data_IF_034031659005
#
_entry.id   IF_034031659005
#
_cell.length_a   1.000
_cell.length_b   1.000
_cell.length_c   1.000
_cell.angle_alpha   90.00
_cell.angle_beta   90.00
_cell.angle_gamma   90.00
#
_symmetry.space_group_name_H-M   'P 1'
#
loop_
_entity.id
_entity.type
_entity.pdbx_description
1 polymer ?
#
# COMPACT_ATOMS: atom_id res chain seq x y z
N UNK A 1 -18.67 24.00 0.82
CA UNK A 1 -18.67 22.88 0.59
C UNK A 1 -18.62 22.50 -1.31
N UNK A 2 -18.39 21.12 -1.69
CA UNK A 2 -17.75 20.88 -3.05
C UNK A 2 -19.60 20.12 -3.79
N UNK A 3 -19.91 20.03 -4.43
CA UNK A 3 -21.06 19.37 -4.65
C UNK A 3 -20.14 18.32 -6.16
N UNK A 4 -20.69 17.24 -5.58
CA UNK A 4 -20.24 16.31 -6.33
C UNK A 4 -21.52 14.73 -6.10
N UNK A 5 -21.62 14.56 -7.21
CA UNK A 5 -22.94 13.49 -7.45
C UNK A 5 -24.40 13.65 -6.24
N UNK A 6 -24.84 14.55 -6.60
CA UNK A 6 -25.71 15.34 -5.65
C UNK A 6 -25.82 15.20 -3.54
N UNK A 7 -24.43 15.07 -3.02
CA UNK A 7 -24.48 15.61 -1.91
C UNK A 7 -23.25 16.65 -1.13
N UNK A 8 -23.80 16.99 -0.34
CA UNK A 8 -22.41 18.00 0.23
C UNK A 8 -21.28 16.92 0.83
N UNK A 9 -20.12 17.54 0.27
CA UNK A 9 -18.59 16.71 0.18
C UNK A 9 -17.95 17.62 2.11
N UNK A 10 -18.08 16.91 3.01
CA UNK A 10 -17.33 17.79 3.77
C UNK A 10 -15.52 17.27 3.56
N UNK A 11 -15.05 18.79 3.30
CA UNK A 11 -13.66 19.08 2.69
C UNK A 11 -12.59 18.53 3.77
N UNK A 12 -12.73 18.83 5.29
CA UNK A 12 -12.14 18.23 6.40
C UNK A 12 -11.82 17.00 6.10
N UNK A 13 -13.13 16.14 6.32
CA UNK A 13 -13.10 14.70 6.25
C UNK A 13 -12.03 14.04 5.08
N UNK A 14 -12.61 14.78 4.00
CA UNK A 14 -12.04 14.61 2.68
C UNK A 14 -10.43 14.51 2.64
N UNK A 15 -9.83 15.39 3.04
CA UNK A 15 -8.32 15.64 3.16
C UNK A 15 -8.08 14.72 4.46
N UNK A 16 -8.45 14.10 5.41
CA UNK A 16 -8.03 13.48 6.05
C UNK A 16 -8.18 11.87 5.48
N UNK A 17 -9.88 11.86 4.48
CA UNK A 17 -9.49 10.26 3.79
C UNK A 17 -8.46 10.37 2.77
N UNK A 18 -8.51 11.22 2.04
CA UNK A 18 -7.12 11.11 0.96
C UNK A 18 -5.83 10.62 1.63
N UNK A 19 -5.09 11.52 2.80
CA UNK A 19 -4.10 11.62 3.71
C UNK A 19 -3.93 9.98 3.92
N UNK A 20 -5.17 9.32 4.37
CA UNK A 20 -5.01 7.48 4.70
C UNK A 20 -5.03 7.02 3.51
N UNK A 21 -5.95 7.20 2.47
CA UNK A 21 -5.78 6.69 0.97
C UNK A 21 -4.56 6.35 0.89
N UNK A 22 -3.82 7.73 0.26
CA UNK A 22 -2.31 7.84 0.37
C UNK A 22 -1.08 7.03 0.53
N UNK A 23 -1.74 6.54 1.65
CA UNK A 23 -0.44 6.38 2.96
C UNK A 23 -0.69 4.80 2.52
N UNK A 24 -2.07 4.38 2.97
CA UNK A 24 -2.36 2.71 2.54
C UNK A 24 -2.24 2.07 1.07
N UNK A 25 -2.07 3.33 0.16
CA UNK A 25 -1.40 2.81 -1.67
C UNK A 25 0.17 3.23 -1.59
N UNK A 26 0.68 3.82 -0.54
CA UNK A 26 1.92 4.00 -0.56
C UNK A 26 2.62 2.56 0.27
N UNK A 27 1.73 1.57 1.23
CA UNK A 27 1.81 0.49 1.67
C UNK A 27 2.18 -0.45 0.80
N UNK A 28 1.14 -0.97 0.06
CA UNK A 28 0.66 -1.51 -1.40
C UNK A 28 1.79 -1.19 -2.18
N UNK A 29 2.45 -0.40 -2.79
CA UNK A 29 3.60 0.06 -3.70
C UNK A 29 4.54 -0.73 -3.37
N UNK A 30 5.45 -0.44 -1.58
CA UNK A 30 6.27 -0.99 -1.32
C UNK A 30 6.30 -2.11 -1.01
N UNK A 31 5.09 -2.88 -0.67
CA UNK A 31 5.11 -4.33 -0.58
C UNK A 31 4.96 -5.20 -1.69
N UNK A 32 4.74 -4.46 -3.31
CA UNK A 32 5.07 -5.08 -4.10
C UNK A 32 6.37 -5.14 -4.95
N UNK A 33 7.13 -4.33 -4.58
CA UNK A 33 8.65 -3.73 -4.70
C UNK A 33 8.84 -4.51 -3.63
N UNK A 34 8.59 -5.02 -2.91
CA UNK A 34 9.68 -5.95 -1.87
C UNK A 34 9.59 -7.22 -2.42
N UNK A 35 8.32 -7.26 -2.60
CA UNK A 35 8.39 -8.78 -3.26
C UNK A 35 8.89 -8.93 -4.38
N UNK A 36 8.79 -8.41 -5.29
CA UNK A 36 9.69 -8.42 -6.58
C UNK A 36 10.85 -8.85 -6.31
N UNK A 37 11.77 -8.03 -5.22
CA UNK A 37 13.16 -8.12 -5.47
C UNK A 37 13.50 -9.57 -4.68
N UNK A 38 12.44 -10.06 -3.71
CA UNK A 38 12.61 -11.09 -2.75
C UNK A 38 12.66 -12.27 -4.09
N UNK A 39 11.47 -12.28 -5.14
CA UNK A 39 11.28 -13.02 -6.06
C UNK A 39 12.65 -13.08 -6.99
N UNK A 40 13.48 -12.32 -7.55
CA UNK A 40 14.49 -11.67 -7.79
C UNK A 40 15.54 -12.52 -7.39
N UNK A 41 15.56 -11.98 -6.04
CA UNK A 41 16.73 -12.53 -5.20
C UNK A 41 16.71 -14.26 -4.42
N UNK A 42 15.40 -14.70 -4.91
CA UNK A 42 15.55 -16.24 -5.24
C UNK A 42 15.78 -16.76 -6.18
N UNK A 43 15.73 -16.04 -7.30
CA UNK A 43 16.28 -16.84 -8.71
C UNK A 43 17.31 -16.81 -9.14
N UNK A 44 18.14 -15.57 -8.18
CA UNK A 44 19.10 -15.67 -8.46
C UNK A 44 20.37 -16.07 -7.47
N UNK A 45 19.75 -16.72 -6.80
CA UNK A 45 20.48 -17.31 -5.17
C UNK A 45 21.44 -15.82 -4.91
N UNK A 46 20.78 -14.86 -5.05
CA UNK A 46 21.34 -13.48 -4.55
C UNK A 46 21.51 -13.13 -2.74
N UNK A 47 20.79 -13.66 -2.10
CA UNK A 47 20.75 -13.48 -0.72
C UNK A 47 20.22 -11.94 -0.33
N UNK A 48 20.06 -11.23 -1.05
CA UNK A 48 19.41 -10.06 -0.47
C UNK A 48 18.38 -9.79 0.89
N UNK A 49 19.04 -9.11 1.63
CA UNK A 49 18.76 -8.49 2.87
C UNK A 49 17.87 -7.53 3.06
N UNK A 50 16.52 -7.21 2.89
CA UNK A 50 15.47 -6.23 2.40
C UNK A 50 15.72 -5.68 3.43
N UNK A 51 15.19 -6.05 4.53
CA UNK A 51 15.96 -4.89 6.18
C UNK A 51 16.62 -3.85 5.73
N UNK A 52 17.84 -4.24 5.37
CA UNK A 52 19.17 -3.75 5.02
C UNK A 52 18.96 -2.30 3.41
N UNK A 53 18.44 -3.33 2.54
CA UNK A 53 17.80 -2.15 1.36
C UNK A 53 16.96 -1.20 1.87
N UNK A 54 16.41 -1.38 2.65
CA UNK A 54 15.05 -0.47 3.15
C UNK A 54 15.62 0.34 4.48
N UNK A 55 16.94 0.41 5.05
CA UNK A 55 18.04 1.11 5.83
C UNK A 55 19.07 1.57 4.56
N UNK A 56 19.41 1.64 4.18
CA UNK A 56 20.00 2.27 2.95
C UNK A 56 19.38 3.40 2.38
N UNK A 57 18.38 2.87 1.79
CA UNK A 57 16.58 3.99 0.93
C UNK A 57 16.87 4.93 2.07
N UNK A 58 16.84 4.77 3.22
CA UNK A 58 16.90 6.33 4.64
C UNK A 58 17.45 7.53 3.95
N UNK A 59 18.78 7.27 3.15
CA UNK A 59 19.87 8.64 3.13
C UNK A 59 20.22 8.58 1.69
N UNK A 60 19.64 9.87 1.25
CA UNK A 60 20.51 9.82 0.08
C UNK A 60 19.60 10.12 -1.65
N UNK A 61 18.26 9.37 -1.07
CA UNK A 61 18.01 8.76 -2.08
C UNK A 61 16.68 9.83 -2.51
N UNK A 62 15.58 9.71 -3.67
CA UNK A 62 14.59 10.79 -3.47
C UNK A 62 13.80 9.80 -2.53
N UNK A 63 13.50 8.32 -2.49
CA UNK A 63 12.61 8.24 -1.84
C UNK A 63 12.43 7.93 -0.18
N UNK A 64 13.67 8.93 0.10
CA UNK A 64 13.86 8.92 1.64
C UNK A 64 12.56 9.49 2.76
N UNK A 65 12.14 8.26 3.66
CA UNK A 65 11.18 8.62 4.60
C UNK A 65 11.03 8.12 5.39
N UNK A 66 10.85 8.29 7.00
CA UNK A 66 10.58 8.00 8.19
C UNK A 66 9.91 6.07 7.94
N UNK A 67 9.25 6.12 6.97
CA UNK A 67 8.30 5.15 6.65
C UNK A 67 9.30 3.94 6.11
N UNK A 68 10.51 3.79 5.79
CA UNK A 68 11.66 3.04 5.60
C UNK A 68 11.74 2.56 6.80
N UNK A 69 12.33 3.39 7.87
CA UNK A 69 12.13 2.66 9.22
C UNK A 69 11.38 1.46 9.86
N UNK A 70 9.83 1.91 9.26
CA UNK A 70 8.93 0.84 9.23
C UNK A 70 9.20 -0.24 8.76
N UNK A 71 9.39 -0.47 7.66
CA UNK A 71 9.97 -1.35 6.45
C UNK A 71 11.07 -1.91 7.11
N UNK A 72 12.21 -1.30 7.72
CA UNK A 72 13.69 -2.22 8.10
C UNK A 72 12.93 -2.84 9.73
N UNK A 73 11.83 -2.36 10.42
CA UNK A 73 11.95 -3.11 11.53
C UNK A 73 10.85 -4.26 10.94
N UNK A 74 9.69 -4.31 9.96
CA UNK A 74 9.16 -5.21 10.16
C UNK A 74 9.71 -6.76 9.37
N UNK A 75 11.41 -6.09 8.70
CA UNK A 75 12.10 -7.28 8.60
C UNK A 75 13.44 -7.56 9.52
N UNK A 76 13.29 -6.80 10.35
CA UNK A 76 14.43 -7.25 11.62
C UNK A 76 12.99 -8.09 12.27
N UNK A 77 12.22 -8.18 12.74
CA UNK A 77 10.89 -8.96 13.00
C UNK A 77 11.04 -10.00 12.54
N UNK A 78 10.71 -10.52 11.20
CA UNK A 78 11.01 -11.69 10.18
C UNK A 78 11.17 -11.31 9.04
N UNK A 79 12.64 -11.58 9.11
CA UNK A 79 13.59 -11.87 7.72
C UNK A 79 12.78 -12.21 6.81
N UNK A 80 11.76 -13.79 6.48
CA UNK A 80 11.45 -14.56 5.72
C UNK A 80 9.96 -13.69 5.59
N UNK A 81 9.98 -12.59 5.92
CA UNK A 81 8.60 -11.91 5.89
C UNK A 81 7.99 -12.15 4.33
N UNK A 82 6.81 -12.65 3.97
CA UNK A 82 6.56 -12.73 2.49
C UNK A 82 5.76 -11.75 2.02
N UNK A 83 5.42 -10.67 2.98
CA UNK A 83 4.86 -9.58 2.34
C UNK A 83 4.54 -8.50 3.36
N UNK A 84 5.22 -7.34 3.42
CA UNK A 84 4.66 -5.85 3.94
C UNK A 84 3.04 -6.15 4.66
N UNK A 85 2.53 -6.38 3.89
CA UNK A 85 0.89 -6.65 4.48
C UNK A 85 0.51 -7.59 5.36
N UNK A 86 1.19 -8.51 5.49
CA UNK A 86 1.38 -9.17 6.96
C UNK A 86 1.76 -9.34 7.88
N UNK A 87 2.77 -8.09 7.79
CA UNK A 87 3.34 -7.66 9.03
C UNK A 87 2.75 -7.21 9.93
N UNK A 88 2.32 -7.43 11.55
CA UNK A 88 1.31 -7.44 12.02
C UNK A 88 0.64 -5.52 12.54
N UNK A 89 1.89 -4.78 12.24
CA UNK A 89 1.90 -3.01 12.47
C UNK A 89 1.58 -2.81 11.01
N UNK A 90 1.37 -3.17 10.08
CA UNK A 90 1.00 -2.86 8.34
C UNK A 90 -0.14 -3.25 8.04
N UNK A 91 -0.40 -4.60 8.77
CA UNK A 91 -1.66 -4.88 8.41
C UNK A 91 -2.96 -4.57 9.15
N UNK A 92 -2.66 -3.77 10.55
CA UNK A 92 -3.35 -3.25 11.60
C UNK A 92 -3.68 -1.72 10.56
N UNK A 93 -2.91 -1.07 10.00
CA UNK A 93 -2.54 0.69 9.40
C UNK A 93 -3.66 -0.02 8.62
N UNK A 94 -3.66 -0.99 7.43
CA UNK A 94 -4.31 -1.17 6.76
C UNK A 94 -6.16 -1.20 6.55
N UNK A 95 -6.15 -2.32 7.96
CA UNK A 95 -7.68 -2.06 8.22
C UNK A 95 -8.05 -1.28 8.73
N UNK A 96 -7.88 0.07 9.33
CA UNK A 96 -7.83 1.31 10.00
C UNK A 96 -8.07 2.08 8.80
N UNK A 97 -7.31 1.85 7.46
CA UNK A 97 -7.39 3.02 6.49
C UNK A 97 -8.63 2.37 5.30
N UNK A 98 -8.61 1.37 4.91
CA UNK A 98 -9.38 0.57 4.01
C UNK A 98 -10.95 1.75 3.81
N UNK A 99 -11.58 1.64 4.70
CA UNK A 99 -12.53 2.79 5.04
C UNK A 99 -12.59 3.66 4.04
N UNK A 100 -11.82 4.49 4.45
CA UNK A 100 -11.19 6.10 4.08
C UNK A 100 -11.01 5.91 2.33
N UNK A 101 -10.05 4.97 2.21
CA UNK A 101 -9.31 4.47 1.22
C UNK A 101 -10.61 4.15 0.17
N UNK A 102 -11.88 3.38 0.16
CA UNK A 102 -12.79 3.21 -0.48
C UNK A 102 -13.39 4.55 -0.76
N UNK A 103 -13.92 5.27 0.13
CA UNK A 103 -14.63 6.52 -0.28
C UNK A 103 -13.68 7.39 -0.99
N UNK A 104 -12.54 7.90 -0.79
CA UNK A 104 -11.85 8.78 -2.16
C UNK A 104 -11.42 7.95 -3.15
N UNK A 105 -11.97 6.33 -3.60
CA UNK A 105 -11.70 5.71 -4.89
C UNK A 105 -12.83 5.82 -5.60
N UNK A 106 -14.29 5.46 -4.63
CA UNK A 106 -15.39 5.49 -5.21
C UNK A 106 -15.88 6.98 -5.48
N UNK A 107 -15.54 8.51 -4.60
CA UNK A 107 -15.76 9.55 -5.15
C UNK A 107 -15.21 9.96 -6.38
N UNK A 108 -13.63 10.20 -6.16
CA UNK A 108 -13.06 9.80 -7.31
C UNK A 108 -13.49 9.34 -8.99
N UNK A 109 -13.94 8.36 -8.91
CA UNK A 109 -14.54 7.59 -9.84
C UNK A 109 -16.06 8.13 -10.09
N UNK A 110 -16.48 8.79 -9.26
CA UNK A 110 -18.25 9.02 -9.68
C UNK A 110 -18.34 10.97 -9.63
N UNK A 111 -16.88 11.51 -9.90
CA UNK A 111 -16.44 12.46 -9.96
C UNK A 111 -15.42 12.84 -11.21
N UNK A 112 -15.28 11.59 -12.13
CA UNK A 112 -14.45 11.70 -13.14
C UNK A 112 -13.47 11.65 -13.07
N UNK A 113 -12.95 11.89 -12.15
CA UNK A 113 -11.29 12.30 -11.33
C UNK A 113 -10.67 10.81 -11.47
N UNK A 114 -9.48 10.71 -12.33
CA UNK A 114 -8.36 9.47 -12.01
C UNK A 114 -7.61 9.67 -11.25
N UNK A 115 -7.78 8.26 -10.69
CA UNK A 115 -6.71 8.16 -9.44
C UNK A 115 -5.85 6.34 -9.58
N UNK A 116 -5.06 6.18 -10.62
CA UNK A 116 -4.85 4.67 -11.26
C UNK A 116 -4.11 4.40 -10.06
N UNK A 117 -2.95 5.19 -9.28
CA UNK A 117 -2.58 4.21 -8.62
C UNK A 117 -3.15 4.22 -7.09
N UNK A 118 -3.83 4.67 -6.80
CA UNK A 118 -4.90 4.42 -5.60
C UNK A 118 -5.98 3.17 -6.00
N UNK A 119 -6.27 3.21 -7.08
CA UNK A 119 -7.10 2.39 -7.78
C UNK A 119 -6.90 1.02 -8.08
N UNK A 120 -5.38 1.26 -8.34
CA UNK A 120 -4.79 -0.66 -8.72
C UNK A 120 -4.08 -1.27 -7.27
N UNK A 121 -3.56 -0.07 -6.32
CA UNK A 121 -3.40 -0.37 -4.93
C UNK A 121 -4.40 -1.08 -3.98
N UNK A 122 -5.78 -0.46 -4.06
CA UNK A 122 -6.56 -1.20 -3.56
C UNK A 122 -6.73 -2.38 -4.26
N UNK A 123 -7.62 -2.51 -5.97
CA UNK A 123 -7.45 -3.67 -6.41
C UNK A 123 -5.81 -5.17 -5.78
N UNK A 124 -4.89 -4.47 -5.69
CA UNK A 124 -3.82 -5.06 -5.39
C UNK A 124 -4.49 -5.68 -3.95
N UNK A 125 -4.62 -4.76 -2.55
CA UNK A 125 -5.03 -5.38 -1.83
C UNK A 125 -6.14 -6.18 -1.62
N UNK A 126 -7.14 -5.73 -1.80
CA UNK A 126 -8.29 -6.97 -2.37
C UNK A 126 -8.07 -8.38 -2.90
N UNK A 127 -7.30 -8.12 -3.47
CA UNK A 127 -6.27 -9.62 -4.25
C UNK A 127 -6.19 -10.43 -3.35
N UNK A 128 -4.88 -9.69 -2.73
CA UNK A 128 -3.68 -10.14 -1.94
C UNK A 128 -4.29 -10.54 -1.02
N UNK A 129 -5.70 -10.32 -0.45
CA UNK A 129 -6.01 -10.56 1.29
C UNK A 129 -7.24 -11.61 0.75
N UNK A 130 -7.95 -12.10 -0.28
CA UNK A 130 -8.68 -13.07 -0.28
C UNK A 130 -8.05 -14.80 -0.74
N UNK A 131 -8.35 -15.69 -0.04
CA UNK A 131 -8.13 -16.82 -0.10
C UNK A 131 -8.54 -17.82 -1.02
N UNK A 132 -9.82 -17.44 -2.42
CA UNK A 132 -10.52 -17.58 -3.39
C UNK A 132 -10.62 -16.47 -4.19
N UNK A 133 -9.79 -16.51 -5.42
CA UNK A 133 -9.93 -15.58 -6.53
C UNK A 133 -10.89 -16.72 -7.68
N UNK A 134 -11.63 -15.56 -8.26
CA UNK A 134 -11.98 -15.98 -10.03
C UNK A 134 -11.14 -16.58 -10.96
N UNK A 135 -10.17 -16.91 -10.05
CA UNK A 135 -8.86 -17.62 -11.14
C UNK A 135 -9.67 -18.84 -11.78
N UNK A 136 -10.29 -19.30 -11.01
CA UNK A 136 -11.14 -20.78 -11.59
C UNK A 136 -12.49 -20.60 -12.48
N UNK A 137 -12.24 -19.26 -13.43
CA UNK A 137 -13.32 -19.01 -14.62
C UNK A 137 -12.29 -18.74 -15.55
N UNK A 138 -11.28 -18.06 -15.64
CA UNK A 138 -10.15 -17.83 -16.52
C UNK A 138 -9.78 -18.78 -17.01
#
# INVERSE_FOLDING_TARGET
DVLVGGGTVDKRQLVDDVRKALYASKICSYAQGMNLLRAKSTEKAWNLNLGELARIWKGGCIIRAIFLDRIKKAYDRNPQLPSLLVDPEFAREMVERQAAWRRVVNLAINAGISTPGMNTSLAYFDTYRRARLPANLV
#
